data_IF_421853840741
#
_entry.id   IF_421853840741
#
_cell.length_a   1.000
_cell.length_b   1.000
_cell.length_c   1.000
_cell.angle_alpha   90.00
_cell.angle_beta   90.00
_cell.angle_gamma   90.00
#
_symmetry.space_group_name_H-M   'P 1'
#
loop_
_entity.id
_entity.type
_entity.pdbx_description
1 polymer ?
#
# COMPACT_ATOMS: atom_id res chain seq x y z
N UNK A 1 -23.63 -4.23 -25.41
CA UNK A 1 -23.15 -5.08 -24.06
C UNK A 1 -22.24 -4.83 -23.11
N UNK A 2 -22.41 -4.25 -21.96
CA UNK A 2 -21.35 -3.79 -20.77
C UNK A 2 -20.68 -5.00 -20.12
N UNK A 3 -19.68 -4.74 -20.11
CA UNK A 3 -18.92 -5.89 -19.30
C UNK A 3 -18.56 -6.07 -17.97
N UNK A 4 -18.81 -6.04 -17.11
CA UNK A 4 -18.23 -5.72 -15.91
C UNK A 4 -17.24 -6.67 -14.88
N UNK A 5 -16.62 -7.51 -16.22
CA UNK A 5 -15.60 -8.09 -15.55
C UNK A 5 -14.51 -7.99 -14.95
N UNK A 6 -13.60 -8.19 -13.96
CA UNK A 6 -12.65 -7.68 -13.59
C UNK A 6 -11.33 -8.55 -14.48
N UNK A 7 -10.71 -7.62 -15.39
CA UNK A 7 -9.68 -7.91 -16.20
C UNK A 7 -8.81 -8.84 -15.60
N UNK A 8 -8.14 -9.45 -16.14
CA UNK A 8 -6.97 -10.48 -15.87
C UNK A 8 -5.78 -10.18 -14.85
N UNK A 9 -5.01 -8.78 -15.75
CA UNK A 9 -4.90 -8.05 -15.07
C UNK A 9 -4.75 -7.45 -13.43
N UNK A 10 -5.97 -7.09 -13.23
CA UNK A 10 -6.43 -6.58 -11.86
C UNK A 10 -5.95 -7.82 -10.69
N UNK A 11 -6.56 -8.90 -11.81
CA UNK A 11 -7.15 -9.92 -10.75
C UNK A 11 -5.89 -10.73 -10.44
N UNK A 12 -4.44 -10.77 -11.48
CA UNK A 12 -3.30 -11.31 -11.24
C UNK A 12 -2.31 -9.73 -10.25
N UNK A 13 -2.99 -8.65 -10.11
CA UNK A 13 -2.27 -8.00 -9.17
C UNK A 13 -2.86 -8.55 -7.40
N UNK A 14 -3.78 -8.09 -7.58
CA UNK A 14 -5.13 -9.48 -6.45
C UNK A 14 -4.05 -10.51 -6.05
N UNK A 15 -4.19 -11.00 -6.83
CA UNK A 15 -3.32 -12.42 -6.20
C UNK A 15 -1.76 -12.20 -5.64
N UNK A 16 -1.20 -11.49 -6.37
CA UNK A 16 -0.02 -10.86 -5.85
C UNK A 16 0.01 -10.56 -4.30
N UNK A 17 -1.06 -9.33 -4.36
CA UNK A 17 -1.01 -8.47 -3.22
C UNK A 17 -1.10 -9.79 -1.89
N UNK A 18 -2.21 -10.21 -2.33
CA UNK A 18 -2.66 -11.33 -1.33
C UNK A 18 -1.82 -12.24 -0.82
N UNK A 19 -1.21 -12.70 -1.44
CA UNK A 19 0.70 -13.95 -1.43
C UNK A 19 1.24 -12.63 -1.08
N UNK A 20 2.01 -11.46 -1.55
CA UNK A 20 2.65 -10.82 -0.16
C UNK A 20 2.54 -10.78 1.00
N UNK A 21 0.70 -10.42 1.27
CA UNK A 21 0.50 -9.92 2.79
C UNK A 21 0.50 -11.36 3.11
N UNK A 22 0.22 -12.32 2.65
CA UNK A 22 0.20 -13.66 3.94
C UNK A 22 1.68 -14.02 4.40
N UNK A 23 2.96 -13.67 3.05
CA UNK A 23 3.60 -14.36 3.38
C UNK A 23 4.92 -13.05 4.38
N UNK A 24 4.79 -11.95 4.11
CA UNK A 24 5.24 -10.76 4.51
C UNK A 24 4.61 -10.32 5.69
N UNK A 25 3.56 -9.49 5.92
CA UNK A 25 3.11 -8.84 6.91
C UNK A 25 2.38 -10.08 7.90
N UNK A 26 1.44 -10.96 7.36
CA UNK A 26 0.88 -11.54 8.35
C UNK A 26 1.81 -12.19 9.43
N UNK A 27 2.96 -13.15 9.06
CA UNK A 27 3.90 -13.26 10.13
C UNK A 27 4.59 -12.25 11.00
N UNK A 28 4.68 -10.99 10.11
CA UNK A 28 5.01 -9.90 11.26
C UNK A 28 4.05 -9.34 12.80
N UNK A 29 2.79 -9.57 11.90
CA UNK A 29 1.54 -9.21 12.80
C UNK A 29 1.50 -9.95 14.01
N UNK A 30 2.07 -11.30 13.62
CA UNK A 30 1.70 -12.78 14.63
C UNK A 30 3.02 -12.41 15.71
N UNK A 31 4.38 -12.03 14.96
CA UNK A 31 5.32 -12.03 16.39
C UNK A 31 4.91 -10.71 16.94
N UNK A 32 4.39 -9.53 16.52
CA UNK A 32 4.39 -8.46 17.05
C UNK A 32 2.88 -8.38 17.85
N UNK A 33 1.93 -9.44 18.01
CA UNK A 33 0.86 -9.36 17.96
C UNK A 33 0.21 -8.94 19.53
N UNK A 34 1.31 -8.80 20.70
CA UNK A 34 1.10 -8.26 21.74
C UNK A 34 0.66 -6.58 21.52
N UNK A 35 1.36 -5.68 20.40
CA UNK A 35 1.38 -3.99 20.54
C UNK A 35 0.59 -3.93 20.18
N UNK A 36 0.51 -4.83 18.87
CA UNK A 36 -0.93 -4.56 17.68
C UNK A 36 -2.42 -4.89 18.29
N UNK A 37 -2.43 -5.86 19.21
CA UNK A 37 -4.06 -6.46 19.86
C UNK A 37 -4.55 -5.40 20.42
N UNK A 38 -3.45 -4.23 21.21
CA UNK A 38 -4.14 -2.96 22.01
C UNK A 38 -3.40 -1.63 21.33
N UNK A 39 -4.55 -1.03 20.98
CA UNK A 39 -4.12 0.47 20.57
C UNK A 39 -3.70 1.41 21.84
N UNK A 40 -3.93 0.95 23.07
CA UNK A 40 -3.07 1.77 24.22
C UNK A 40 -1.33 1.53 23.86
N UNK A 41 -1.30 0.11 23.32
CA UNK A 41 0.64 0.18 23.14
C UNK A 41 1.06 0.48 21.65
N UNK A 42 0.04 0.78 20.76
CA UNK A 42 0.33 1.26 19.53
C UNK A 42 0.22 2.97 19.73
N UNK A 43 -0.36 3.90 21.09
CA UNK A 43 -0.25 5.22 21.11
C UNK A 43 0.53 5.67 21.99
N UNK A 44 1.39 5.73 22.28
CA UNK A 44 2.33 6.57 23.22
C UNK A 44 1.53 7.86 24.46
N UNK A 45 2.15 8.17 25.12
CA UNK A 45 1.71 9.54 26.43
C UNK A 45 1.27 10.80 24.90
N UNK A 46 2.01 10.95 24.24
CA UNK A 46 1.93 12.15 23.46
C UNK A 46 0.48 11.87 22.61
N UNK A 47 -0.25 10.51 22.10
CA UNK A 47 -1.67 10.20 21.47
C UNK A 47 -0.67 10.13 20.69
N UNK A 48 0.65 9.80 20.21
CA UNK A 48 1.15 9.54 18.87
C UNK A 48 1.60 8.14 18.70
N UNK A 49 1.56 7.75 17.10
CA UNK A 49 2.18 6.51 17.32
C UNK A 49 3.53 6.03 17.89
N UNK A 50 3.49 4.92 18.47
CA UNK A 50 4.91 4.67 19.84
C UNK A 50 5.91 4.06 18.49
N UNK A 51 7.19 5.05 18.40
CA UNK A 51 8.07 4.80 17.33
C UNK A 51 8.36 3.13 17.06
N UNK A 52 8.04 1.80 17.63
CA UNK A 52 8.37 0.48 17.23
C UNK A 52 6.76 0.85 16.24
N UNK A 53 6.02 0.58 16.80
CA UNK A 53 4.76 0.89 15.63
C UNK A 53 5.04 1.57 14.63
N UNK A 54 6.01 2.73 14.64
CA UNK A 54 6.14 3.90 13.48
C UNK A 54 7.29 2.22 12.40
N UNK A 55 8.50 1.67 13.61
CA UNK A 55 9.17 1.36 12.61
C UNK A 55 8.45 -0.05 11.59
N UNK A 56 7.17 -1.02 12.32
CA UNK A 56 6.90 -1.93 11.68
C UNK A 56 6.41 -1.43 10.56
N UNK A 57 5.52 -0.40 10.60
CA UNK A 57 4.61 0.14 9.42
C UNK A 57 5.96 0.48 8.45
N UNK A 58 7.35 1.42 8.65
CA UNK A 58 7.97 2.16 7.71
C UNK A 58 8.88 0.25 6.97
N UNK A 59 8.95 -1.12 7.71
CA UNK A 59 9.31 -2.37 7.57
C UNK A 59 8.65 -2.75 6.23
N UNK A 60 7.00 -2.66 6.74
CA UNK A 60 5.89 -3.18 5.85
C UNK A 60 6.01 -2.17 4.45
N UNK A 61 5.76 -0.96 4.70
CA UNK A 61 6.33 0.09 3.23
C UNK A 61 7.31 -0.12 2.53
N UNK A 62 8.30 -0.30 3.12
CA UNK A 62 9.77 -0.49 2.43
C UNK A 62 9.03 -1.91 1.61
N UNK A 63 9.23 -2.97 2.20
CA UNK A 63 8.63 -4.53 1.47
C UNK A 63 7.92 -4.59 0.61
N UNK A 64 6.79 -3.30 0.51
CA UNK A 64 5.63 -3.49 -0.43
C UNK A 64 6.13 -2.72 -1.53
N UNK A 65 6.75 -1.45 -1.62
CA UNK A 65 7.40 -0.84 -2.06
C UNK A 65 8.40 -0.98 -3.54
N UNK A 66 9.33 -2.43 -2.85
CA UNK A 66 10.01 -3.03 -3.26
C UNK A 66 9.75 -4.28 -3.91
N UNK A 67 8.26 -4.82 -3.53
CA UNK A 67 7.34 -5.56 -4.57
C UNK A 67 6.70 -4.93 -5.14
N UNK A 68 6.87 -3.30 -5.23
CA UNK A 68 6.23 -2.81 -6.59
C UNK A 68 4.55 -2.33 -6.67
N UNK A 69 3.78 -2.58 -5.30
CA UNK A 69 3.17 -1.93 -5.01
C UNK A 69 2.67 -0.97 -4.64
N UNK A 70 3.84 0.30 -4.56
CA UNK A 70 3.81 1.77 -4.48
C UNK A 70 3.70 2.44 -5.46
N UNK A 71 4.06 1.30 -7.21
CA UNK A 71 3.85 1.71 -8.47
C UNK A 71 2.65 1.51 -9.10
N UNK A 72 1.83 0.56 -8.78
CA UNK A 72 0.58 0.52 -9.07
C UNK A 72 -0.41 1.38 -9.36
N UNK A 73 -0.69 2.82 -9.27
CA UNK A 73 -1.60 3.96 -9.07
C UNK A 73 -0.79 5.07 -9.82
N UNK A 74 0.70 4.46 -10.11
CA UNK A 74 1.54 5.95 -10.75
C UNK A 74 1.89 5.96 -11.94
N UNK A 75 2.09 7.21 -12.16
CA UNK A 75 1.73 7.88 -13.36
C UNK A 75 2.80 6.90 -14.77
N UNK A 76 2.77 6.21 -15.41
CA UNK A 76 3.52 5.21 -16.32
C UNK A 76 4.57 5.97 -16.44
N UNK A 77 4.75 7.00 -17.04
CA UNK A 77 6.07 8.33 -17.50
C UNK A 77 7.20 8.23 -16.11
N UNK A 78 6.74 7.92 -14.48
CA UNK A 78 7.38 7.89 -13.30
C UNK A 78 7.39 6.55 -12.67
N UNK A 79 7.68 5.38 -14.03
CA UNK A 79 7.57 3.74 -13.72
C UNK A 79 6.36 3.26 -13.14
N UNK A 80 5.42 3.93 -12.78
CA UNK A 80 4.00 3.48 -12.82
C UNK A 80 3.78 2.45 -13.36
N UNK A 81 2.27 2.00 -13.11
CA UNK A 81 1.05 1.39 -14.26
C UNK A 81 0.18 1.60 -14.09
N UNK A 82 -0.37 3.02 -13.97
CA UNK A 82 -1.17 3.85 -14.08
C UNK A 82 -2.84 3.31 -13.63
N UNK A 83 -2.60 2.20 -12.83
CA UNK A 83 -3.86 1.58 -12.78
C UNK A 83 -5.09 2.78 -12.08
N UNK A 84 -6.38 2.87 -12.64
CA UNK A 84 -7.19 3.25 -12.10
C UNK A 84 -8.08 2.76 -10.85
N UNK A 85 -9.28 3.90 -10.95
CA UNK A 85 -9.94 4.13 -9.01
C UNK A 85 -10.68 2.24 -9.14
N UNK A 86 -11.11 1.58 -10.64
CA UNK A 86 -11.67 0.29 -10.51
C UNK A 86 -10.17 -0.47 -9.63
N UNK A 87 -9.43 -0.60 -10.46
CA UNK A 87 -8.49 -1.64 -9.56
C UNK A 87 -8.13 -0.98 -8.44
N UNK A 88 -8.00 -0.09 -7.55
CA UNK A 88 -7.87 0.44 -6.27
C UNK A 88 -9.36 -0.42 -5.54
N UNK A 89 -10.35 0.04 -5.79
CA UNK A 89 -12.11 -0.57 -5.29
C UNK A 89 -11.77 -2.37 -5.19
N UNK A 90 -11.43 -2.95 -6.20
CA UNK A 90 -11.00 -4.02 -6.03
C UNK A 90 -9.84 -4.85 -4.98
N UNK A 91 -9.05 -3.67 -5.29
CA UNK A 91 -7.83 -4.55 -4.07
C UNK A 91 -8.57 -4.35 -2.75
N UNK A 92 -9.02 -3.07 -2.67
CA UNK A 92 -9.70 -3.11 -1.68
C UNK A 92 -10.61 -4.44 -1.11
N UNK A 93 -11.53 -4.16 -2.08
CA UNK A 93 -12.77 -5.37 -1.46
C UNK A 93 -12.30 -6.82 -1.60
N UNK A 94 -10.57 -7.62 -2.18
CA UNK A 94 -10.40 -8.43 -1.87
C UNK A 94 -9.33 -8.55 -0.65
N UNK A 95 -8.52 -7.58 -0.11
CA UNK A 95 -8.20 -7.24 1.24
C UNK A 95 -8.91 -7.11 2.17
N UNK A 96 -9.99 -6.38 2.50
CA UNK A 96 -11.29 -6.55 3.12
C UNK A 96 -12.17 -7.64 3.34
N UNK A 97 -12.05 -8.15 2.13
CA UNK A 97 -12.76 -9.81 2.47
C UNK A 97 -12.27 -10.45 3.33
N UNK A 98 -10.49 -10.86 3.08
CA UNK A 98 -9.84 -12.10 3.60
C UNK A 98 -9.02 -11.33 4.79
N UNK A 99 -9.03 -10.28 4.92
CA UNK A 99 -7.88 -9.17 6.58
C UNK A 99 -9.10 -8.92 7.29
N UNK A 100 -10.16 -8.16 7.17
CA UNK A 100 -10.84 -7.34 7.86
C UNK A 100 -10.14 -6.04 7.60
N UNK A 101 -11.12 -5.13 8.35
CA UNK A 101 -10.92 -3.73 8.41
C UNK A 101 -9.90 -3.37 9.24
N UNK A 102 -9.69 -4.02 10.50
CA UNK A 102 -8.87 -3.88 11.97
C UNK A 102 -7.50 -4.10 11.52
N UNK A 103 -6.60 -4.49 10.84
CA UNK A 103 -5.67 -4.42 10.24
C UNK A 103 -4.15 -3.43 9.72
N UNK A 104 -4.10 -2.82 11.05
CA UNK A 104 -3.10 -1.50 11.21
C UNK A 104 -1.86 -1.52 10.25
N UNK A 105 -0.90 -2.95 9.80
CA UNK A 105 -0.09 -2.62 9.09
C UNK A 105 -0.04 -3.65 7.10
N UNK A 106 -1.33 -3.45 7.26
CA UNK A 106 -2.10 -3.82 6.08
C UNK A 106 -2.88 -2.75 5.08
N UNK A 107 -3.93 -2.20 5.99
CA UNK A 107 -4.48 -1.22 5.38
C UNK A 107 -3.94 -0.44 4.94
N UNK A 108 -3.69 0.68 4.12
CA UNK A 108 -2.81 1.90 3.93
C UNK A 108 -1.33 1.97 3.75
N UNK A 109 -0.80 0.97 3.91
CA UNK A 109 0.80 0.30 4.32
C UNK A 109 1.01 -0.57 3.38
N UNK A 110 0.22 -1.57 2.96
CA UNK A 110 0.71 -2.33 1.95
C UNK A 110 0.53 -1.40 0.11
N UNK A 111 -1.12 -1.37 0.33
CA UNK A 111 -1.07 -0.59 -1.13
C UNK A 111 -1.03 1.12 -0.24
N UNK A 112 -0.77 1.91 -1.39
CA UNK A 112 -0.76 3.25 -0.61
C UNK A 112 -1.92 4.11 -1.77
N UNK A 113 -2.46 4.96 -0.87
CA UNK A 113 -3.41 6.13 -1.29
C UNK A 113 -2.74 6.23 -2.55
N UNK A 114 -2.88 7.01 -3.46
CA UNK A 114 -2.57 7.92 -4.37
C UNK A 114 -2.93 9.47 -4.58
N UNK A 115 -3.16 9.49 -3.34
CA UNK A 115 -3.57 10.66 -3.08
C UNK A 115 -2.66 11.27 -1.88
N UNK A 116 -2.55 10.74 -0.91
CA UNK A 116 -1.73 10.76 0.51
C UNK A 116 -0.54 10.35 0.52
N UNK A 117 -0.33 8.85 0.23
CA UNK A 117 1.04 8.41 0.15
C UNK A 117 1.91 7.72 -0.59
N UNK A 118 0.90 7.76 -1.91
CA UNK A 118 2.09 7.10 -3.25
C UNK A 118 2.07 7.78 -4.36
N UNK A 119 2.42 7.24 -5.41
CA UNK A 119 3.02 8.04 -6.24
C UNK A 119 1.95 9.00 -7.04
N UNK A 120 1.41 9.96 -6.62
CA UNK A 120 0.69 10.54 -7.30
C UNK A 120 0.16 11.05 -8.94
N UNK A 121 -0.76 10.72 -9.05
CA UNK A 121 -1.00 11.09 -11.09
C UNK A 121 -0.28 12.24 -11.31
N UNK A 122 -1.01 13.60 -9.77
CA UNK A 122 -0.11 14.93 -10.27
C UNK A 122 1.23 15.35 -10.55
N UNK A 123 1.94 14.44 -10.00
CA UNK A 123 3.16 14.56 -10.13
C UNK A 123 3.90 13.88 -11.94
N UNK A 124 3.23 13.97 -12.70
CA UNK A 124 3.29 13.95 -13.92
C UNK A 124 3.42 15.36 -14.27
N UNK A 125 2.91 16.46 -13.80
CA UNK A 125 2.48 18.06 -13.78
C UNK A 125 3.43 18.94 -13.10
N UNK A 126 5.26 17.84 -12.18
CA UNK A 126 5.88 18.41 -11.68
C UNK A 126 6.70 19.87 -13.14
N UNK A 127 7.45 20.49 -12.49
CA UNK A 127 8.49 21.50 -13.35
C UNK A 127 9.46 20.29 -13.59
N UNK A 128 9.79 20.30 -14.50
CA UNK A 128 10.95 19.03 -15.47
C UNK A 128 12.04 19.13 -14.65
N UNK A 129 12.81 20.37 -14.42
CA UNK A 129 13.99 20.70 -13.31
C UNK A 129 14.05 20.10 -12.25
N UNK A 130 12.34 19.81 -11.43
CA UNK A 130 12.19 19.02 -10.33
C UNK A 130 12.13 17.67 -10.67
N UNK A 131 11.84 16.93 -11.50
CA UNK A 131 11.50 15.99 -11.95
C UNK A 131 13.28 15.11 -12.09
N UNK A 132 13.78 15.96 -12.70
CA UNK A 132 15.58 15.35 -12.75
C UNK A 132 16.46 15.23 -11.33
N UNK A 133 15.78 16.53 -10.70
CA UNK A 133 16.20 16.47 -8.97
C UNK A 133 15.36 14.96 -8.49
N UNK A 134 14.85 14.70 -8.21
CA UNK A 134 13.60 13.81 -7.45
C UNK A 134 13.54 12.46 -7.43
N UNK A 135 13.54 12.36 -9.19
CA UNK A 135 13.36 10.72 -10.02
C UNK A 135 14.44 10.85 -10.98
N UNK A 136 15.94 10.82 -10.61
CA UNK A 136 16.94 10.68 -11.38
C UNK A 136 17.22 9.35 -11.58
N UNK A 137 17.56 9.16 -13.22
CA UNK A 137 17.35 8.01 -14.22
C UNK A 137 18.38 6.82 -13.52
#
# INVERSE_FOLDING_TARGET
MIDFEISEEIREIGNALIKFIDQEVVPLEKEHADLLADPRKMYGPDQRYTDEFLALRKTVRMKSAEAGFYNVFGAEQLGGMDMGPFTAAHLYEIMNEKYGPDRPLIHTVVIPSPFTNGLSPILRFLNPDIIDEVCPS
#
